data_IF_537399138788
#
_entry.id   IF_537399138788
#
_cell.length_a   1.000
_cell.length_b   1.000
_cell.length_c   1.000
_cell.angle_alpha   90.00
_cell.angle_beta   90.00
_cell.angle_gamma   90.00
#
_symmetry.space_group_name_H-M   'P 1'
#
loop_
_entity.id
_entity.type
_entity.pdbx_description
1 polymer ?
#
# COMPACT_ATOMS: atom_id res chain seq x y z
N UNK A 1 -21.32 5.22 4.67
CA UNK A 1 -20.41 4.24 3.65
C UNK A 1 -18.73 5.29 3.28
N UNK A 2 -19.62 6.57 2.64
CA UNK A 2 -18.18 7.50 1.83
C UNK A 2 -17.66 8.19 2.96
N UNK A 3 -18.28 8.09 3.82
CA UNK A 3 -18.03 9.07 5.10
C UNK A 3 -16.86 8.33 6.36
N UNK A 4 -16.78 7.18 5.74
CA UNK A 4 -15.66 6.06 6.39
C UNK A 4 -13.96 6.51 6.59
N UNK A 5 -14.20 6.95 4.79
CA UNK A 5 -12.96 7.38 5.04
C UNK A 5 -12.59 8.82 4.80
N UNK A 6 -11.44 9.28 4.98
CA UNK A 6 -10.78 10.32 4.95
C UNK A 6 -9.47 10.70 3.91
N UNK A 7 -9.75 10.98 2.88
CA UNK A 7 -8.55 11.14 1.75
C UNK A 7 -7.89 11.96 1.58
N UNK A 8 -6.41 11.84 1.81
CA UNK A 8 -5.50 13.27 2.08
C UNK A 8 -4.49 12.60 0.65
N UNK A 9 -4.49 13.40 -0.25
CA UNK A 9 -3.28 13.26 -1.15
C UNK A 9 -1.91 14.06 -1.58
N UNK A 10 -0.89 13.82 -1.31
CA UNK A 10 0.31 14.45 -1.41
C UNK A 10 0.87 13.74 -2.90
N UNK A 11 1.06 15.02 -3.97
CA UNK A 11 1.37 14.38 -5.17
C UNK A 11 3.37 15.17 -5.11
N UNK A 12 3.84 14.28 -6.01
CA UNK A 12 5.49 14.56 -5.86
C UNK A 12 6.02 14.17 -4.92
N UNK A 13 5.61 13.56 -3.67
CA UNK A 13 6.31 13.37 -2.60
C UNK A 13 7.64 13.27 -2.24
N UNK A 14 8.67 14.25 -1.45
CA UNK A 14 10.11 14.09 -1.64
C UNK A 14 9.99 13.41 -0.24
N UNK A 15 11.53 12.94 -0.27
CA UNK A 15 12.60 12.00 1.03
C UNK A 15 11.99 13.04 2.24
N UNK A 16 12.20 14.48 1.92
CA UNK A 16 12.26 15.17 3.39
C UNK A 16 10.78 15.39 4.02
N UNK A 17 9.68 15.55 2.97
CA UNK A 17 8.14 15.53 3.01
C UNK A 17 7.76 14.13 4.07
N UNK A 18 8.28 12.92 3.90
CA UNK A 18 7.20 11.86 3.89
C UNK A 18 7.45 11.97 5.64
N UNK A 19 8.30 11.77 6.66
CA UNK A 19 7.96 11.45 7.60
C UNK A 19 7.40 12.88 8.25
N UNK A 20 7.59 13.97 8.00
CA UNK A 20 6.59 15.12 7.98
C UNK A 20 5.01 14.49 7.53
N UNK A 21 4.69 14.17 7.07
CA UNK A 21 3.38 13.83 6.27
C UNK A 21 2.93 12.90 7.12
N UNK A 22 3.29 12.10 7.70
CA UNK A 22 3.08 10.92 8.20
C UNK A 22 2.93 11.37 9.49
N UNK A 23 3.76 12.06 10.00
CA UNK A 23 3.64 12.75 11.52
C UNK A 23 2.22 13.52 11.69
N UNK A 24 1.73 13.73 10.70
CA UNK A 24 0.80 15.33 10.38
C UNK A 24 -0.52 14.76 10.42
N UNK A 25 -0.50 13.84 9.18
CA UNK A 25 -2.12 13.03 9.14
C UNK A 25 -2.34 11.48 9.99
N UNK A 26 -1.08 11.21 10.53
CA UNK A 26 -1.41 9.91 11.42
C UNK A 26 -2.34 8.81 10.96
N UNK A 27 -1.99 8.60 9.49
CA UNK A 27 -2.79 7.28 8.78
C UNK A 27 -3.37 6.14 9.10
N UNK A 28 -4.29 5.47 9.03
CA UNK A 28 -4.56 4.07 8.74
C UNK A 28 -3.88 3.54 7.65
N UNK A 29 -4.01 4.04 6.97
CA UNK A 29 -3.47 3.29 5.26
C UNK A 29 -2.97 4.27 4.77
N UNK A 30 -1.58 3.68 4.27
CA UNK A 30 -0.84 4.49 3.19
C UNK A 30 -0.53 4.20 2.35
N UNK A 31 -1.06 4.77 1.23
CA UNK A 31 -0.84 4.43 -0.72
C UNK A 31 0.29 4.79 -0.94
N UNK A 32 0.72 4.16 -1.64
CA UNK A 32 1.97 4.80 -2.32
C UNK A 32 1.70 4.30 -4.20
N UNK A 33 1.10 5.46 -4.84
CA UNK A 33 1.11 5.00 -6.03
C UNK A 33 2.72 5.37 -7.23
N UNK A 34 3.33 5.41 -7.74
CA UNK A 34 3.89 5.76 -8.42
C UNK A 34 5.02 4.77 -8.84
N UNK A 35 6.27 4.91 -9.40
CA UNK A 35 7.35 3.85 -9.94
C UNK A 35 8.13 3.40 -8.71
N UNK A 36 9.02 1.75 -9.36
CA UNK A 36 9.52 1.43 -8.78
C UNK A 36 10.21 1.26 -9.66
N UNK A 37 11.64 0.90 -8.82
CA UNK A 37 12.52 0.55 -9.90
C UNK A 37 12.97 -1.12 -10.31
N UNK A 38 13.90 -1.16 -11.37
CA UNK A 38 14.55 -2.82 -11.47
C UNK A 38 15.22 -3.23 -10.13
N UNK A 39 15.59 -2.14 -9.48
CA UNK A 39 16.07 -2.89 -8.28
C UNK A 39 15.47 -2.98 -7.10
N UNK A 40 14.00 -3.39 -7.20
CA UNK A 40 12.99 -3.18 -6.33
C UNK A 40 12.97 -2.53 -5.23
N UNK A 41 13.37 -1.08 -5.65
CA UNK A 41 12.92 -0.05 -4.46
C UNK A 41 11.77 1.03 -5.11
N UNK A 42 11.57 1.75 -4.13
CA UNK A 42 10.02 2.62 -4.20
C UNK A 42 10.98 4.14 -4.73
N UNK A 43 10.83 4.51 -6.08
CA UNK A 43 11.64 5.86 -6.18
C UNK A 43 10.66 6.97 -5.98
N UNK A 44 11.54 7.68 -5.13
CA UNK A 44 10.86 9.48 -4.68
C UNK A 44 11.84 10.59 -5.20
N UNK A 45 10.97 11.41 -5.19
CA UNK A 45 12.34 12.79 -5.61
C UNK A 45 13.24 13.52 -4.19
N UNK A 46 13.80 14.09 -4.72
CA UNK A 46 14.40 14.74 -3.41
C UNK A 46 14.37 15.82 -3.73
N UNK A 47 14.88 17.10 -3.45
CA UNK A 47 14.58 18.34 -3.49
C UNK A 47 15.04 19.42 -4.25
N UNK A 48 16.03 18.30 -4.91
CA UNK A 48 16.73 18.91 -6.31
C UNK A 48 15.82 18.17 -7.15
N UNK A 49 15.00 17.62 -7.11
CA UNK A 49 14.53 16.58 -8.30
C UNK A 49 14.76 15.86 -9.06
N UNK A 50 15.69 14.84 -8.03
CA UNK A 50 16.29 13.55 -8.73
C UNK A 50 15.80 12.44 -7.95
N UNK A 51 15.88 11.41 -8.74
CA UNK A 51 15.56 10.26 -7.83
C UNK A 51 16.13 10.44 -7.43
N UNK A 52 15.62 9.68 -6.12
CA UNK A 52 16.26 8.64 -4.89
C UNK A 52 15.34 7.35 -4.68
N UNK A 53 16.17 6.13 -4.65
CA UNK A 53 15.63 5.55 -4.28
C UNK A 53 15.51 4.61 -2.85
N UNK A 54 14.54 4.55 -2.30
CA UNK A 54 14.24 4.67 -1.00
C UNK A 54 14.40 3.07 -0.61
N UNK A 55 15.30 2.28 0.25
CA UNK A 55 15.69 0.88 0.56
C UNK A 55 14.80 0.24 1.28
N UNK A 56 14.50 -1.09 1.45
CA UNK A 56 13.17 -1.88 2.14
C UNK A 56 13.41 -1.70 3.57
N UNK A 57 15.15 -1.58 4.16
CA UNK A 57 15.50 -1.65 5.29
C UNK A 57 15.02 -0.17 5.89
N UNK A 58 15.42 0.93 5.57
CA UNK A 58 14.65 2.41 5.45
C UNK A 58 13.57 2.41 5.88
N UNK A 59 12.49 1.79 4.79
CA UNK A 59 11.00 1.52 4.95
C UNK A 59 11.06 1.21 6.29
N UNK A 60 11.48 0.08 6.60
CA UNK A 60 10.88 -0.61 7.86
C UNK A 60 11.48 -0.24 9.10
N UNK A 61 12.50 0.60 8.66
CA UNK A 61 12.84 1.88 10.06
C UNK A 61 12.27 2.64 10.23
N UNK A 62 11.28 3.32 9.08
CA UNK A 62 10.74 4.38 9.44
C UNK A 62 9.43 4.08 10.23
N UNK A 63 8.24 3.07 9.26
CA UNK A 63 7.44 2.58 9.35
C UNK A 63 7.62 1.22 11.28
N UNK A 64 8.77 0.87 11.87
CA UNK A 64 8.72 0.57 13.39
C UNK A 64 8.51 1.16 13.94
N UNK A 65 9.24 2.45 13.63
CA UNK A 65 8.61 3.53 14.50
C UNK A 65 7.20 4.45 14.72
N UNK A 66 6.72 4.22 13.54
CA UNK A 66 5.19 5.02 12.99
C UNK A 66 4.17 3.99 13.28
N UNK A 67 4.41 2.21 13.85
CA UNK A 67 3.29 1.41 13.74
C UNK A 67 2.33 1.98 14.04
N UNK A 68 1.99 2.85 15.03
CA UNK A 68 0.92 2.34 16.35
C UNK A 68 -0.19 3.29 15.53
N UNK A 69 0.04 3.70 14.19
CA UNK A 69 -1.62 4.28 13.45
C UNK A 69 -1.50 3.71 12.10
N UNK A 70 -1.02 3.00 11.67
CA UNK A 70 -0.65 2.45 9.98
C UNK A 70 -0.91 1.00 9.98
N UNK A 71 -2.10 0.71 9.24
CA UNK A 71 -2.00 -0.76 9.90
C UNK A 71 -2.70 -1.39 8.72
N UNK A 72 -2.24 -0.71 7.49
CA UNK A 72 -2.05 -1.29 5.87
C UNK A 72 -0.93 -0.34 4.88
N UNK A 73 -0.28 -0.66 4.33
CA UNK A 73 0.84 -0.33 3.34
C UNK A 73 0.19 -0.60 2.06
N UNK A 74 -0.15 -0.06 0.85
CA UNK A 74 -0.05 -0.76 -0.38
C UNK A 74 1.17 -0.09 -1.09
N UNK A 75 1.66 -0.53 -1.40
CA UNK A 75 2.90 -0.08 -2.39
C UNK A 75 2.63 -0.76 -4.13
N UNK A 76 1.56 0.42 -4.84
CA UNK A 76 1.07 0.50 -5.99
C UNK A 76 2.10 0.65 -7.33
N UNK A 77 3.22 -0.17 -7.11
CA UNK A 77 4.09 0.72 -7.39
C UNK A 77 5.01 -1.28 -8.48
N UNK A 78 5.53 -0.93 -9.74
CA UNK A 78 6.15 -2.09 -9.94
C UNK A 78 7.50 -2.76 -9.25
N UNK A 79 7.73 -4.09 -9.37
CA UNK A 79 8.31 -4.49 -8.21
C UNK A 79 9.02 -4.39 -7.14
N UNK A 80 7.59 -3.94 -6.52
CA UNK A 80 7.57 -3.61 -4.91
C UNK A 80 7.00 -4.38 -3.20
N UNK A 81 7.56 -5.85 -4.80
CA UNK A 81 6.96 -6.66 -3.51
C UNK A 81 7.78 -7.28 -2.36
N UNK A 82 9.23 -7.20 -2.42
CA UNK A 82 10.29 -7.55 -1.69
C UNK A 82 10.36 -6.19 -0.78
N UNK A 83 9.58 -5.38 -0.72
CA UNK A 83 9.60 -3.96 -0.06
C UNK A 83 8.47 -4.46 0.80
N UNK A 84 7.26 -4.99 0.42
CA UNK A 84 5.68 -4.93 1.03
C UNK A 84 6.45 -6.47 1.69
N UNK A 85 6.79 -7.35 1.29
CA UNK A 85 7.36 -8.49 2.24
C UNK A 85 8.28 -8.28 3.49
N UNK A 86 9.31 -7.30 3.38
CA UNK A 86 10.03 -6.92 4.35
C UNK A 86 8.69 -6.14 5.43
N UNK A 87 7.90 -4.81 4.75
CA UNK A 87 6.95 -4.35 5.89
C UNK A 87 6.28 -5.54 6.59
N UNK A 88 6.34 -6.57 6.45
CA UNK A 88 5.18 -7.66 6.61
C UNK A 88 5.80 -7.83 8.46
N UNK A 89 6.88 -7.55 8.50
CA UNK A 89 7.55 -7.54 10.08
C UNK A 89 6.80 -6.45 11.54
N UNK A 90 6.88 -5.67 10.44
CA UNK A 90 5.99 -4.21 11.65
C UNK A 90 4.73 -3.70 11.28
N UNK A 91 3.86 -4.33 10.19
CA UNK A 91 2.80 -3.44 9.72
C UNK A 91 1.89 -4.72 9.50
N UNK A 92 0.70 -4.78 9.97
CA UNK A 92 -0.28 -5.62 9.59
C UNK A 92 -0.48 -6.61 8.54
N UNK A 93 -0.98 -5.57 7.99
CA UNK A 93 -1.45 -5.90 6.14
C UNK A 93 -0.39 -5.12 5.13
N UNK A 94 0.47 -5.60 4.40
CA UNK A 94 1.10 -5.20 3.36
C UNK A 94 0.58 -5.20 1.76
N UNK A 95 0.49 -4.87 0.97
CA UNK A 95 0.57 -5.42 -0.56
C UNK A 95 1.70 -4.69 -0.96
N UNK A 96 2.23 -5.68 -2.41
CA UNK A 96 3.08 -5.28 -2.92
C UNK A 96 3.07 -5.59 -4.44
N UNK A 97 3.52 -5.59 -5.20
CA UNK A 97 4.00 -6.29 -6.95
C UNK A 97 5.21 -6.79 -7.35
N UNK A 98 4.68 -8.14 -7.94
CA UNK A 98 5.73 -8.60 -7.98
C UNK A 98 6.26 -8.72 -9.12
N UNK A 99 5.71 -8.26 -10.19
CA UNK A 99 5.85 -8.08 -11.67
C UNK A 99 5.69 -6.44 -12.33
N UNK A 100 5.85 -5.63 -13.66
CA UNK A 100 5.14 -4.47 -13.43
C UNK A 100 3.72 -4.49 -13.93
N UNK A 101 3.14 -3.47 -13.49
CA UNK A 101 1.57 -3.09 -13.34
C UNK A 101 1.17 -2.33 -14.21
N UNK A 102 0.40 -2.83 -15.23
CA UNK A 102 -0.31 -1.47 -15.70
C UNK A 102 -1.12 -0.65 -15.30
N UNK A 103 -0.95 0.28 -15.73
CA UNK A 103 -1.96 1.49 -14.86
C UNK A 103 -3.51 1.00 -15.06
N UNK A 104 -4.27 0.55 -15.81
CA UNK A 104 -5.78 0.51 -15.91
C UNK A 104 -5.20 -0.75 -14.78
N UNK A 105 -4.50 -1.43 -14.61
CA UNK A 105 -5.26 -2.88 -13.60
C UNK A 105 -4.26 -2.34 -12.47
N UNK A 106 -3.69 -1.45 -12.13
CA UNK A 106 -3.29 -0.59 -10.92
C UNK A 106 -4.42 0.01 -10.26
N UNK A 107 -4.87 1.03 -11.31
CA UNK A 107 -6.13 1.47 -11.27
C UNK A 107 -7.76 0.83 -10.29
N UNK A 108 -7.80 -0.49 -11.43
CA UNK A 108 -9.10 -1.09 -11.18
C UNK A 108 -8.59 -1.99 -9.75
N UNK A 109 -7.18 -2.55 -9.39
CA UNK A 109 -7.24 -3.23 -8.17
C UNK A 109 -7.58 -1.93 -6.84
N UNK A 110 -6.97 -0.95 -7.01
CA UNK A 110 -6.78 0.16 -6.11
C UNK A 110 -8.32 0.39 -5.75
N UNK A 111 -9.03 0.82 -6.07
CA UNK A 111 -10.17 0.66 -6.65
C UNK A 111 -11.06 0.27 -6.01
N UNK A 112 -11.32 -1.52 -6.66
CA UNK A 112 -11.91 -2.61 -5.80
C UNK A 112 -11.47 -2.86 -4.43
N UNK A 113 -10.00 -2.72 -3.95
CA UNK A 113 -9.53 -2.91 -2.71
C UNK A 113 -10.59 -1.92 -1.95
N UNK A 114 -10.23 -0.39 -1.95
CA UNK A 114 -11.09 0.32 -1.30
C UNK A 114 -12.32 0.35 -1.18
N UNK A 115 -12.85 0.20 -2.20
CA UNK A 115 -14.31 0.09 -2.38
C UNK A 115 -14.56 -0.99 -1.18
N UNK A 116 -14.12 -2.44 -1.11
CA UNK A 116 -14.26 -3.46 -0.59
C UNK A 116 -14.36 -2.95 1.21
N UNK A 117 -13.06 -2.39 1.51
CA UNK A 117 -12.83 -1.80 2.56
C UNK A 117 -13.74 -0.75 3.44
N UNK A 118 -14.60 -0.12 2.43
CA UNK A 118 -15.31 0.65 2.85
C UNK A 118 -17.01 -0.03 3.04
N UNK A 119 -16.83 -0.75 2.82
CA UNK A 119 -17.96 -2.01 3.18
C UNK A 119 -17.65 -3.09 4.20
N UNK A 120 -16.82 -2.98 4.94
CA UNK A 120 -16.56 -3.46 6.05
C UNK A 120 -16.01 -4.44 6.05
N UNK A 121 -15.40 -4.94 4.57
CA UNK A 121 -14.34 -6.39 4.70
C UNK A 121 -13.09 -6.23 5.18
N UNK A 122 -12.96 -7.48 5.40
CA UNK A 122 -11.61 -7.43 5.56
C UNK A 122 -10.50 -7.17 5.16
N UNK A 123 -9.07 -7.44 5.56
CA UNK A 123 -8.08 -6.55 4.90
C UNK A 123 -7.98 -8.03 3.30
N UNK A 124 -8.11 -9.10 3.75
CA UNK A 124 -7.54 -10.32 3.18
C UNK A 124 -8.79 -10.52 2.24
N UNK A 125 -10.32 -10.43 2.75
CA UNK A 125 -11.28 -10.75 1.61
C UNK A 125 -11.27 -9.36 0.68
N UNK A 126 -10.81 -8.21 1.09
CA UNK A 126 -10.54 -6.87 0.11
C UNK A 126 -9.70 -6.99 -0.96
N UNK A 127 -8.38 -7.44 -0.51
CA UNK A 127 -7.92 -8.30 -1.92
C UNK A 127 -7.88 -9.23 -2.58
N UNK A 128 -8.77 -10.29 -2.30
CA UNK A 128 -9.10 -11.06 -2.93
C UNK A 128 -10.04 -10.77 -4.17
N UNK A 129 -11.27 -9.97 -3.21
CA UNK A 129 -11.94 -9.17 -4.04
C UNK A 129 -11.60 -8.55 -5.37
N UNK A 130 -10.31 -7.40 -4.89
CA UNK A 130 -10.02 -6.58 -6.05
C UNK A 130 -9.07 -7.51 -6.83
N UNK A 131 -8.53 -8.65 -6.60
CA UNK A 131 -7.89 -9.07 -8.01
C UNK A 131 -8.91 -9.89 -8.81
N UNK A 132 -9.88 -10.39 -8.02
CA UNK A 132 -11.14 -10.91 -9.03
C UNK A 132 -12.11 -9.94 -9.55
N UNK A 133 -11.91 -8.63 -9.13
CA UNK A 133 -12.39 -7.59 -10.12
C UNK A 133 -11.59 -7.40 -11.47
N UNK A 134 -10.46 -7.40 -11.25
CA UNK A 134 -9.25 -7.37 -12.39
C UNK A 134 -9.55 -8.53 -13.19
N UNK A 135 -9.85 -9.57 -13.23
CA UNK A 135 -9.94 -10.57 -13.80
C UNK A 135 -11.63 -10.23 -14.53
N UNK A 136 -12.94 -10.14 -13.52
CA UNK A 136 -14.20 -9.61 -14.10
C UNK A 136 -13.73 -8.46 -15.46
N UNK A 137 -12.68 -7.73 -14.95
CA UNK A 137 -12.83 -6.84 -15.96
C UNK A 137 -12.26 -6.76 -17.13
N UNK A 138 -11.54 -8.36 -17.24
CA UNK A 138 -10.51 -8.82 -18.10
C UNK A 138 -9.15 -8.48 -18.56
N UNK A 139 -8.73 -7.72 -17.52
CA UNK A 139 -7.31 -6.68 -17.95
C UNK A 139 -6.28 -8.23 -17.15
N UNK A 140 -4.94 -7.73 -17.47
CA UNK A 140 -4.56 -9.08 -17.07
C UNK A 140 -3.67 -8.63 -15.96
N UNK A 141 -3.14 -9.45 -15.00
CA UNK A 141 -2.05 -9.10 -14.29
C UNK A 141 -3.05 -9.65 -12.89
N UNK A 142 -3.76 -10.06 -12.41
CA UNK A 142 -4.52 -9.99 -11.40
C UNK A 142 -3.38 -11.02 -10.35
N UNK A 143 -2.78 -11.63 -10.74
CA UNK A 143 -1.76 -12.29 -9.75
C UNK A 143 -0.27 -11.35 -9.57
N UNK A 144 -0.11 -10.51 -10.22
CA UNK A 144 0.73 -9.50 -9.61
C UNK A 144 0.52 -9.25 -8.64
N UNK A 145 -0.23 -8.34 -7.96
CA UNK A 145 -0.49 -7.77 -6.50
C UNK A 145 -0.40 -9.31 -5.58
N UNK A 146 0.46 -8.91 -3.94
CA UNK A 146 0.85 -10.18 -3.30
C UNK A 146 0.21 -9.36 -2.03
N UNK A 147 -0.34 -10.42 -1.61
CA UNK A 147 -0.68 -9.63 0.32
C UNK A 147 0.03 -10.60 1.37
N UNK A 148 0.72 -9.48 2.41
CA UNK A 148 1.48 -10.07 2.96
C UNK A 148 0.95 -9.45 4.46
N UNK A 149 0.89 -10.81 5.26
CA UNK A 149 0.30 -10.31 6.85
C UNK A 149 0.73 -10.62 8.06
N UNK A 150 1.33 -9.47 8.69
CA UNK A 150 2.02 -9.96 9.74
C UNK A 150 1.71 -11.37 10.32
N UNK A 151 2.61 -11.66 11.26
CA UNK A 151 2.29 -12.83 12.29
C UNK A 151 1.73 -12.36 13.37
N UNK A 152 0.75 -12.90 13.87
CA UNK A 152 -0.04 -12.48 14.75
C UNK A 152 -1.74 -11.24 14.58
N UNK A 153 -1.53 -10.78 13.40
CA UNK A 153 -2.21 -10.25 13.40
C UNK A 153 -3.60 -10.93 13.03
N UNK A 154 -4.81 -9.88 13.52
CA UNK A 154 -6.46 -10.55 13.21
C UNK A 154 -6.71 -10.29 12.14
N UNK A 155 -7.01 -11.12 11.05
CA UNK A 155 -7.26 -11.47 9.70
C UNK A 155 -9.16 -10.69 9.83
N UNK A 156 -9.76 -11.57 10.59
CA UNK A 156 -10.94 -11.32 10.84
C UNK A 156 -11.38 -9.74 11.60
N UNK A 157 -10.88 -8.90 11.91
CA UNK A 157 -11.07 -7.53 12.02
C UNK A 157 -10.94 -6.50 11.34
N UNK A 158 -11.94 -5.58 10.81
CA UNK A 158 -12.31 -4.56 10.18
C UNK A 158 -11.48 -3.39 10.12
N UNK A 159 -11.08 -2.47 9.67
CA UNK A 159 -10.50 -1.41 9.61
C UNK A 159 -11.73 -0.46 10.32
N UNK A 160 -12.92 -0.24 10.23
CA UNK A 160 -13.63 0.46 10.59
C UNK A 160 -14.09 0.26 12.00
N UNK A 161 -13.45 -0.69 12.61
CA UNK A 161 -14.03 -1.55 14.14
C UNK A 161 -14.72 -1.34 14.20
N UNK A 162 -15.84 -1.98 13.71
CA UNK A 162 -17.01 -2.57 13.69
C UNK A 162 -16.78 -4.43 13.81
N UNK A 163 -16.82 -5.10 15.00
CA UNK A 163 -17.00 -6.39 15.20
C UNK A 163 -17.96 -7.06 14.37
#
# INVERSE_FOLDING_TARGET
MRDSFELVQHHAVRVSDLQFTLLQTKPDIVHFSGHGSTDQEIVLEDDLAQSKNVSKETLVKLFSILKDNVRVIVLNACYSKVQAEALQEVIDYTVGMNDEVGDKMAINFAGAFYQALAFDRTVPEAFELAKLEVDLARLEGSNIPELFVRKGANKKKTLLGTM
#
